data_IF_906057248077
#
_entry.id   IF_906057248077
#
_cell.length_a   1.000
_cell.length_b   1.000
_cell.length_c   1.000
_cell.angle_alpha   90.00
_cell.angle_beta   90.00
_cell.angle_gamma   90.00
#
_symmetry.space_group_name_H-M   'P 1'
#
loop_
_entity.id
_entity.type
_entity.pdbx_description
1 polymer ?
#
# COMPACT_ATOMS: atom_id res chain seq x y z
N UNK A 1 -1.94 -2.23 -4.53
CA UNK A 1 -0.38 -2.10 -4.04
C UNK A 1 0.62 -3.44 -4.67
N UNK A 2 0.07 -4.57 -4.25
CA UNK A 2 0.41 -5.89 -4.94
C UNK A 2 0.89 -5.51 -6.41
N UNK A 3 -0.17 -5.95 -7.12
CA UNK A 3 -0.01 -5.33 -8.55
C UNK A 3 1.34 -4.43 -8.98
N UNK A 4 1.03 -3.45 -8.64
CA UNK A 4 2.20 -2.34 -8.61
C UNK A 4 3.85 -2.69 -8.40
N UNK A 5 3.96 -3.37 -7.62
CA UNK A 5 4.80 -3.75 -6.65
C UNK A 5 5.27 -5.09 -7.55
N UNK A 6 4.51 -6.08 -8.14
CA UNK A 6 5.23 -6.85 -8.65
C UNK A 6 5.77 -6.59 -10.17
N UNK A 7 5.41 -5.24 -10.57
CA UNK A 7 6.26 -4.77 -12.03
C UNK A 7 7.31 -4.91 -11.62
N UNK A 8 7.91 -4.18 -10.29
CA UNK A 8 9.65 -3.95 -10.02
C UNK A 8 10.01 -4.93 -9.89
N UNK A 9 9.58 -5.61 -9.93
CA UNK A 9 10.42 -7.38 -9.70
C UNK A 9 10.46 -8.42 -10.73
N UNK A 10 11.98 -8.27 -11.11
CA UNK A 10 12.33 -8.85 -12.54
C UNK A 10 12.66 -9.94 -12.17
N UNK A 11 12.22 -11.09 -12.70
CA UNK A 11 12.88 -12.50 -12.43
C UNK A 11 14.11 -13.20 -13.20
N UNK A 12 14.43 -12.15 -13.99
CA UNK A 12 16.10 -12.57 -15.02
C UNK A 12 17.14 -11.84 -14.14
N UNK A 13 17.72 -11.96 -12.49
CA UNK A 13 18.62 -10.87 -12.07
C UNK A 13 19.78 -12.19 -11.94
N UNK A 14 20.95 -12.12 -12.89
CA UNK A 14 21.97 -12.58 -12.61
C UNK A 14 22.53 -12.16 -11.45
N UNK A 15 23.25 -13.13 -10.71
CA UNK A 15 23.62 -13.32 -8.88
C UNK A 15 24.83 -12.33 -9.13
N UNK A 16 25.66 -12.31 -10.17
CA UNK A 16 26.65 -10.79 -9.96
C UNK A 16 26.09 -9.66 -9.72
N UNK A 17 24.93 -9.25 -9.90
CA UNK A 17 24.21 -7.71 -10.30
C UNK A 17 23.00 -7.98 -8.41
N UNK A 18 22.78 -9.17 -8.11
CA UNK A 18 21.52 -9.40 -6.96
C UNK A 18 22.06 -7.99 -5.82
N UNK A 19 23.58 -7.79 -5.51
CA UNK A 19 24.44 -7.44 -4.52
C UNK A 19 24.29 -5.76 -4.68
N UNK A 20 23.63 -4.58 -5.46
CA UNK A 20 23.75 -3.39 -6.13
C UNK A 20 22.93 -2.99 -4.94
N UNK A 21 23.33 -1.48 -4.51
CA UNK A 21 23.19 -1.03 -3.34
C UNK A 21 21.45 -0.23 -3.78
N UNK A 22 21.36 -0.25 -5.27
CA UNK A 22 20.52 0.27 -5.75
C UNK A 22 18.92 -1.23 -5.61
N UNK A 23 19.19 -2.25 -5.59
CA UNK A 23 18.62 -3.29 -5.16
C UNK A 23 18.28 -3.49 -4.25
N UNK A 24 19.06 -3.17 -3.14
CA UNK A 24 18.46 -3.33 -1.41
C UNK A 24 17.56 -1.99 -1.12
N UNK A 25 17.80 -0.87 -2.05
CA UNK A 25 16.77 0.34 -1.55
C UNK A 25 15.55 -0.44 -1.98
N UNK A 26 15.69 -1.14 -3.79
CA UNK A 26 14.19 -1.28 -3.87
C UNK A 26 13.75 -2.32 -3.34
N UNK A 27 14.52 -3.23 -2.51
CA UNK A 27 13.92 -4.44 -2.22
C UNK A 27 13.06 -3.89 -0.71
N UNK A 28 14.03 -3.27 0.02
CA UNK A 28 13.98 -2.57 1.29
C UNK A 28 12.26 -1.26 1.05
N UNK A 29 12.22 -0.81 -0.07
CA UNK A 29 11.28 0.02 -0.24
C UNK A 29 10.10 -0.58 -0.50
N UNK A 30 10.00 -1.40 -0.97
CA UNK A 30 8.97 -2.52 -1.60
C UNK A 30 8.66 -3.25 -0.17
N UNK A 31 9.27 -3.87 0.62
CA UNK A 31 9.17 -4.26 1.99
C UNK A 31 8.02 -3.28 2.63
N UNK A 32 9.27 -2.05 3.03
CA UNK A 32 8.41 -1.34 4.57
C UNK A 32 7.21 -0.22 3.48
N UNK A 33 7.45 -0.09 1.98
CA UNK A 33 6.12 0.30 1.69
C UNK A 33 4.76 -0.49 1.43
N UNK A 34 5.27 -1.98 1.14
CA UNK A 34 4.40 -2.62 1.58
C UNK A 34 3.20 -3.20 3.16
N UNK A 35 4.06 -3.08 3.62
CA UNK A 35 3.92 -3.26 5.09
C UNK A 35 3.05 -1.78 5.92
N UNK A 36 3.14 -0.68 5.32
CA UNK A 36 2.85 0.33 5.78
C UNK A 36 1.61 0.45 4.80
N UNK A 37 1.19 0.37 3.51
CA UNK A 37 -0.37 0.02 3.55
C UNK A 37 -0.59 -0.83 4.01
N UNK A 38 -0.40 -2.03 4.63
CA UNK A 38 -0.87 -3.10 4.72
C UNK A 38 -1.48 -2.54 5.96
N UNK A 39 -0.85 -2.38 7.03
CA UNK A 39 -1.30 -1.99 8.76
C UNK A 39 -2.36 -0.79 8.41
N UNK A 40 -2.15 0.00 7.50
CA UNK A 40 -2.52 1.03 7.59
C UNK A 40 -3.87 1.44 7.26
N UNK A 41 -4.21 0.10 5.71
CA UNK A 41 -5.89 -0.67 5.64
C UNK A 41 -6.59 -1.39 6.70
N UNK A 42 -5.59 -2.43 7.41
CA UNK A 42 -6.31 -3.25 8.21
C UNK A 42 -6.39 -2.76 9.63
N UNK A 43 -5.74 -1.82 9.78
CA UNK A 43 -6.41 -0.22 11.02
C UNK A 43 -7.80 0.58 10.22
N UNK A 44 -7.27 0.87 9.36
CA UNK A 44 -8.86 1.38 8.62
C UNK A 44 -9.75 0.25 8.44
N UNK A 45 -9.97 -0.70 7.88
CA UNK A 45 -10.76 -1.74 8.19
C UNK A 45 -11.13 -1.81 9.47
N UNK A 46 -10.51 -2.12 10.46
CA UNK A 46 -11.30 -2.05 11.73
C UNK A 46 -11.77 -1.31 12.26
N UNK A 47 -11.32 -0.18 12.46
CA UNK A 47 -11.82 1.10 12.82
C UNK A 47 -13.46 1.55 11.89
N UNK A 48 -13.45 1.49 11.09
CA UNK A 48 -14.44 1.10 10.09
C UNK A 48 -15.40 0.25 10.13
N UNK A 49 -15.24 -0.90 10.46
CA UNK A 49 -15.63 -1.60 11.09
C UNK A 49 -16.67 -1.81 12.19
N UNK A 50 -15.99 -1.35 13.43
CA UNK A 50 -16.38 -1.02 14.42
C UNK A 50 -17.56 0.28 14.56
N UNK A 51 -17.48 1.41 13.49
CA UNK A 51 -18.14 2.45 13.21
C UNK A 51 -19.39 1.63 12.86
N UNK A 52 -19.54 0.98 11.65
CA UNK A 52 -20.62 0.35 10.76
C UNK A 52 -21.20 -0.45 11.94
N UNK A 53 -20.93 -1.31 12.26
CA UNK A 53 -21.16 -1.77 13.91
C UNK A 53 -22.57 -1.02 14.78
N UNK A 54 -21.36 0.55 14.75
CA UNK A 54 -22.36 1.33 15.89
C UNK A 54 -23.33 1.47 14.57
N UNK A 55 -23.54 2.15 13.56
CA UNK A 55 -24.18 2.43 12.85
C UNK A 55 -25.24 1.33 12.62
N UNK A 56 -25.13 0.26 12.18
CA UNK A 56 -26.06 -0.73 12.00
C UNK A 56 -27.27 -0.70 13.56
N UNK A 57 -26.69 -0.75 14.56
CA UNK A 57 -26.89 -0.96 16.16
C UNK A 57 -28.34 0.78 16.01
N UNK A 58 -27.27 1.68 15.82
CA UNK A 58 -27.54 2.82 15.83
C UNK A 58 -29.43 3.29 14.59
N UNK A 59 -29.36 2.23 13.78
CA UNK A 59 -30.35 2.43 12.57
C UNK A 59 -31.68 1.84 13.20
N UNK A 60 -31.41 0.40 13.81
CA UNK A 60 -32.27 -0.29 14.67
C UNK A 60 -32.88 0.51 15.56
N UNK A 61 -32.74 1.83 16.02
CA UNK A 61 -32.83 2.18 17.18
C UNK A 61 -33.87 3.34 16.54
N UNK A 62 -33.03 3.99 15.98
CA UNK A 62 -33.89 5.18 15.50
C UNK A 62 -33.20 5.39 13.53
N UNK A 63 -34.10 5.56 12.46
CA UNK A 63 -32.85 5.39 11.08
C UNK A 63 -32.97 6.47 10.78
N UNK A 64 -32.86 7.76 11.77
CA UNK A 64 -33.05 9.12 11.26
C UNK A 64 -31.14 9.47 11.82
N UNK A 65 -30.65 8.35 12.35
CA UNK A 65 -29.41 8.87 13.03
C UNK A 65 -28.21 8.19 11.87
N UNK A 66 -28.65 7.17 11.05
CA UNK A 66 -27.91 6.79 9.61
C UNK A 66 -26.78 7.90 9.66
N UNK A 67 -27.56 8.10 8.51
CA UNK A 67 -26.70 9.37 7.81
C UNK A 67 -25.95 10.42 8.73
N UNK A 68 -25.78 10.48 10.05
CA UNK A 68 -24.77 11.00 10.83
C UNK A 68 -23.67 9.98 11.13
N UNK A 69 -24.02 9.02 11.38
CA UNK A 69 -22.87 8.10 11.96
C UNK A 69 -22.33 7.71 10.05
N UNK A 70 -23.04 7.48 9.09
CA UNK A 70 -22.09 7.55 8.02
C UNK A 70 -20.93 8.61 7.47
N UNK A 71 -21.18 9.60 7.97
CA UNK A 71 -20.69 10.84 7.76
C UNK A 71 -18.81 10.22 8.19
N UNK A 72 -19.02 10.07 9.76
CA UNK A 72 -18.02 9.39 10.43
C UNK A 72 -17.04 8.41 10.06
N UNK A 73 -17.89 7.36 8.88
CA UNK A 73 -17.37 6.10 8.48
C UNK A 73 -16.48 6.26 7.45
N UNK A 74 -17.08 7.48 6.59
CA UNK A 74 -16.66 8.11 5.52
C UNK A 74 -14.89 8.79 5.82
N UNK A 75 -14.90 9.59 6.82
CA UNK A 75 -13.98 9.76 7.35
C UNK A 75 -13.01 9.10 8.16
N UNK A 76 -13.26 7.96 8.52
CA UNK A 76 -12.61 6.80 8.98
C UNK A 76 -11.74 6.17 7.43
N UNK A 77 -12.34 5.96 6.56
CA UNK A 77 -12.17 5.74 5.77
C UNK A 77 -10.87 6.03 4.62
N UNK A 78 -10.92 7.17 4.58
CA UNK A 78 -9.53 8.24 4.24
C UNK A 78 -9.02 8.17 4.71
N UNK A 79 -8.35 7.57 5.96
CA UNK A 79 -7.05 7.55 6.90
C UNK A 79 -6.60 6.36 5.59
N UNK A 80 -7.46 4.91 5.15
CA UNK A 80 -6.76 4.11 4.15
C UNK A 80 -5.86 4.59 2.78
N UNK A 81 -6.61 4.93 2.75
CA UNK A 81 -6.24 6.45 1.04
C UNK A 81 -5.19 6.98 1.29
N UNK A 82 -5.16 7.53 2.42
CA UNK A 82 -3.52 8.30 2.65
C UNK A 82 -2.33 7.18 2.91
N UNK A 83 -3.18 6.20 3.73
CA UNK A 83 -2.08 5.02 3.59
C UNK A 83 -1.23 4.70 2.01
N UNK A 84 -2.30 4.34 1.49
CA UNK A 84 -1.98 3.66 -0.19
C UNK A 84 -1.28 5.25 -1.02
N UNK A 85 -1.44 6.06 -0.74
CA UNK A 85 -0.84 7.33 -1.53
C UNK A 85 0.37 7.36 -0.77
N UNK A 86 0.81 7.22 0.26
CA UNK A 86 2.29 7.27 0.77
C UNK A 86 2.63 6.17 0.38
N UNK A 87 2.23 4.97 0.35
CA UNK A 87 3.25 3.76 -0.16
C UNK A 87 3.50 3.30 -1.38
N UNK A 88 2.63 4.82 -2.42
CA UNK A 88 3.40 4.86 -3.68
C UNK A 88 4.20 5.66 -4.05
N UNK A 89 4.43 6.31 -2.79
CA UNK A 89 5.46 7.70 -2.85
C UNK A 89 6.55 7.09 -2.27
N UNK A 90 6.65 6.14 -1.65
CA UNK A 90 7.84 5.30 -1.14
C UNK A 90 8.42 4.54 -2.05
N UNK A 91 7.48 4.42 -3.45
CA UNK A 91 8.09 3.24 -4.24
C UNK A 91 8.37 3.90 -5.61
N UNK A 92 8.24 5.20 -5.50
CA UNK A 92 7.53 5.57 -6.86
C UNK A 92 9.22 5.94 -7.05
N UNK A 93 10.23 6.05 -6.25
CA UNK A 93 11.57 6.53 -6.47
C UNK A 93 12.70 5.40 -6.19
N UNK A 94 12.41 3.77 -5.98
CA UNK A 94 12.80 2.92 -6.50
C UNK A 94 12.93 2.61 -7.63
N UNK A 95 13.72 2.11 -8.26
CA UNK A 95 14.50 1.84 -9.67
C UNK A 95 13.86 0.31 -9.44
N UNK A 96 13.72 0.18 -10.63
CA UNK A 96 13.37 -1.55 -11.31
C UNK A 96 14.37 -2.37 -11.55
N UNK A 97 14.48 -3.32 -10.55
CA UNK A 97 15.62 -4.83 -10.29
C UNK A 97 15.56 -4.79 -11.39
N UNK A 98 17.18 -4.69 -12.30
CA UNK A 98 17.50 -4.06 -13.71
C UNK A 98 18.59 -5.65 -13.32
N UNK A 99 18.34 -6.51 -14.57
CA UNK A 99 19.12 -7.43 -14.88
C UNK A 99 19.79 -7.36 -15.95
N UNK A 100 21.02 -7.30 -16.19
CA UNK A 100 22.41 -6.96 -17.48
C UNK A 100 21.31 -6.31 -19.06
N UNK A 101 20.60 -5.70 -18.81
CA UNK A 101 19.82 -4.87 -20.45
C UNK A 101 21.36 -3.61 -20.49
N UNK A 102 21.87 -3.05 -19.32
CA UNK A 102 23.17 -1.97 -19.55
C UNK A 102 24.67 -2.26 -19.91
N UNK A 103 24.94 -3.61 -19.71
CA UNK A 103 26.13 -3.65 -20.75
C UNK A 103 26.41 -4.44 -21.61
N UNK A 104 25.05 -4.48 -22.29
CA UNK A 104 25.05 -4.93 -23.20
C UNK A 104 25.53 -3.77 -24.64
N UNK A 105 24.50 -2.37 -24.23
CA UNK A 105 25.00 -1.06 -25.11
C UNK A 105 26.15 -0.21 -24.91
N UNK A 106 27.54 -0.92 -24.12
CA UNK A 106 28.82 -0.41 -23.55
C UNK A 106 29.60 -1.48 -24.11
N UNK A 107 29.45 -2.61 -25.50
CA UNK A 107 29.89 -2.53 -26.39
C UNK A 107 29.90 -2.95 -27.99
#
# INVERSE_FOLDING_TARGET
>A
MAIVYSQKVNNNIPEDQLYTRENYFTGFALFWGGLTVGMCNLLCGISVGITGSNAALGDAADPSLFVKILIVEIFGSIMGLFGLIVGLLMVQRAEDIKGLEGSLLML
#
